data_IF_990956790058
#
_entry.id   IF_990956790058
#
_cell.length_a   1.000
_cell.length_b   1.000
_cell.length_c   1.000
_cell.angle_alpha   90.00
_cell.angle_beta   90.00
_cell.angle_gamma   90.00
#
_symmetry.space_group_name_H-M   'P 1'
#
loop_
_entity.id
_entity.type
_entity.pdbx_description
1 polymer ?
#
# COMPACT_ATOMS: atom_id res chain seq x y z
N UNK A 1 -5.48 -16.07 7.62
CA UNK A 1 -5.46 -14.54 8.79
C UNK A 1 -4.95 -15.46 10.07
N UNK A 2 -3.78 -14.57 10.70
CA UNK A 2 -3.07 -15.42 11.88
C UNK A 2 -2.73 -14.55 13.30
N UNK A 3 -3.47 -13.25 13.39
CA UNK A 3 -3.56 -13.01 15.31
C UNK A 3 -2.59 -11.72 14.80
N UNK A 4 -1.95 -11.03 13.74
CA UNK A 4 -0.88 -10.41 14.11
C UNK A 4 -1.48 -8.92 14.68
N UNK A 5 -1.68 -8.35 15.72
CA UNK A 5 -1.93 -7.17 16.15
C UNK A 5 -0.27 -6.51 15.66
N UNK A 6 -0.89 -5.08 15.22
CA UNK A 6 -0.35 -3.87 14.12
C UNK A 6 -0.76 -2.69 15.11
N UNK A 7 0.74 -2.59 15.38
CA UNK A 7 0.74 -1.24 16.07
C UNK A 7 1.12 0.04 14.93
N UNK A 8 1.49 -0.38 14.10
CA UNK A 8 2.56 0.40 12.97
C UNK A 8 1.16 1.66 12.28
N UNK A 9 1.36 2.76 12.12
CA UNK A 9 0.44 3.41 10.52
C UNK A 9 0.72 3.20 9.63
N UNK A 10 1.60 2.08 9.00
CA UNK A 10 2.23 1.93 7.89
C UNK A 10 0.93 0.62 7.25
N UNK A 11 0.17 0.47 8.35
CA UNK A 11 -1.21 -0.06 7.35
C UNK A 11 -2.16 0.30 7.25
N UNK A 12 -2.15 1.93 7.69
CA UNK A 12 -3.76 2.60 7.35
C UNK A 12 -4.17 2.05 5.99
N UNK A 13 -3.16 2.53 5.42
CA UNK A 13 -4.01 2.32 3.45
C UNK A 13 -4.80 0.79 3.33
N UNK A 14 -3.67 0.18 3.65
CA UNK A 14 -3.94 -1.53 3.63
C UNK A 14 -5.54 -1.75 4.09
N UNK A 15 -6.05 -1.39 5.53
CA UNK A 15 -6.74 -1.61 6.52
C UNK A 15 -8.38 -0.77 5.18
N UNK A 16 -7.65 0.91 4.60
CA UNK A 16 -8.71 1.56 4.25
C UNK A 16 -9.05 0.68 2.55
N UNK A 17 -8.27 0.34 1.93
CA UNK A 17 -8.50 -0.64 1.04
C UNK A 17 -9.15 -2.13 1.49
N UNK A 18 -9.02 -2.57 2.16
CA UNK A 18 -9.83 -4.03 2.64
C UNK A 18 -11.13 -3.36 2.61
N UNK A 19 -11.53 -2.24 3.75
CA UNK A 19 -13.01 -1.47 3.87
C UNK A 19 -13.40 -0.76 2.56
N UNK A 20 -13.06 -0.46 1.92
CA UNK A 20 -13.63 0.32 0.19
C UNK A 20 -13.36 -0.93 -0.41
N UNK A 21 -13.06 -2.50 -0.50
CA UNK A 21 -12.95 -3.01 -1.64
C UNK A 21 -14.45 -4.31 -0.87
N UNK A 22 -14.24 -4.14 0.48
CA UNK A 22 -15.91 -4.75 0.78
C UNK A 22 -17.11 -3.90 0.37
N UNK A 23 -16.92 -2.59 0.57
CA UNK A 23 -18.05 -1.70 0.50
C UNK A 23 -18.52 -2.00 -1.03
N UNK A 24 -17.31 -1.89 -1.58
CA UNK A 24 -17.72 -1.89 -3.69
C UNK A 24 -17.89 -3.10 -3.89
N UNK A 25 -17.34 -4.38 -2.98
CA UNK A 25 -17.97 -5.61 -3.65
C UNK A 25 -17.02 -5.87 -4.61
N UNK A 26 -15.68 -5.73 -4.39
CA UNK A 26 -14.50 -5.65 -5.60
C UNK A 26 -13.32 -6.19 -5.16
N UNK A 27 -12.76 -6.87 -5.46
CA UNK A 27 -11.74 -7.94 -4.78
C UNK A 27 -10.36 -6.98 -4.98
N UNK A 28 -9.47 -6.59 -4.31
CA UNK A 28 -8.04 -6.10 -4.21
C UNK A 28 -7.36 -7.24 -5.33
N UNK A 29 -6.26 -6.60 -5.99
CA UNK A 29 -5.49 -7.13 -6.98
C UNK A 29 -4.65 -8.10 -5.94
N UNK A 30 -4.37 -9.66 -6.74
CA UNK A 30 -3.62 -10.34 -6.33
C UNK A 30 -2.33 -10.25 -6.37
N UNK A 31 -1.00 -10.95 -5.48
CA UNK A 31 0.28 -10.22 -5.29
C UNK A 31 0.49 -8.24 -5.21
N UNK A 32 -0.27 -7.72 -4.89
CA UNK A 32 -0.02 -6.90 -4.14
C UNK A 32 0.03 -6.24 -3.12
N UNK A 33 1.01 -5.96 -2.33
CA UNK A 33 1.53 -5.32 -1.33
C UNK A 33 0.98 -3.50 -1.10
N UNK A 34 0.71 -3.21 0.13
CA UNK A 34 -0.29 -1.76 0.44
C UNK A 34 -0.03 -1.13 1.18
N UNK A 35 1.12 -0.17 1.06
CA UNK A 35 1.45 0.42 2.59
C UNK A 35 1.55 2.42 2.34
N UNK A 36 0.77 2.70 3.85
CA UNK A 36 1.02 3.75 3.92
C UNK A 36 -0.12 4.24 4.87
N UNK A 37 0.29 5.51 5.58
CA UNK A 37 -0.38 5.63 7.12
C UNK A 37 -1.41 6.63 6.09
N UNK A 38 -2.59 6.85 6.35
CA UNK A 38 -3.60 7.78 5.94
C UNK A 38 -3.76 9.14 7.23
N UNK A 39 -3.78 9.91 6.56
CA UNK A 39 -4.61 11.61 7.12
C UNK A 39 -5.30 11.66 7.35
N UNK A 40 -6.48 12.51 7.59
CA UNK A 40 -7.58 12.64 8.09
C UNK A 40 -8.02 13.32 6.67
N UNK A 41 -7.19 14.28 5.45
CA UNK A 41 -7.31 14.99 4.43
C UNK A 41 -7.42 13.59 3.43
N UNK A 42 -7.24 12.93 3.63
CA UNK A 42 -7.09 11.57 2.94
C UNK A 42 -5.56 11.32 2.23
N UNK A 43 -4.87 12.54 2.19
CA UNK A 43 -3.56 12.17 2.16
C UNK A 43 -2.37 11.11 2.34
N UNK A 44 -1.39 10.33 1.54
CA UNK A 44 -1.04 9.30 2.30
C UNK A 44 0.85 9.69 2.60
N UNK A 45 0.60 9.37 3.69
CA UNK A 45 2.25 9.61 4.52
C UNK A 45 2.90 8.68 4.22
N UNK A 46 4.21 9.75 4.41
CA UNK A 46 5.50 8.50 4.44
C UNK A 46 5.23 7.69 5.66
N UNK A 47 6.13 6.52 5.41
CA UNK A 47 6.30 5.41 6.36
C UNK A 47 7.59 4.93 6.84
N UNK A 48 8.52 4.57 8.02
CA UNK A 48 9.03 3.85 8.49
C UNK A 48 9.63 2.62 7.53
N UNK A 49 10.86 2.87 7.22
CA UNK A 49 11.78 1.49 6.53
C UNK A 49 10.98 1.50 5.09
N UNK A 50 10.34 2.42 4.38
CA UNK A 50 9.61 1.80 2.79
C UNK A 50 10.75 1.21 1.75
N UNK A 51 12.35 1.47 2.08
CA UNK A 51 13.08 0.40 1.06
C UNK A 51 13.09 -0.42 1.34
N UNK A 52 13.58 -1.24 2.57
CA UNK A 52 13.25 -2.58 3.12
C UNK A 52 11.74 -2.86 2.75
N UNK A 53 11.23 -2.34 3.24
CA UNK A 53 9.62 -3.26 2.93
C UNK A 53 9.23 -3.20 1.20
N UNK A 54 9.92 -2.52 0.40
CA UNK A 54 9.73 -2.63 -0.74
C UNK A 54 10.67 -3.80 -1.62
N UNK A 55 11.60 -3.75 -0.42
CA UNK A 55 12.39 -5.16 -1.47
C UNK A 55 12.06 -6.06 -1.12
N UNK A 56 11.39 -6.33 0.13
CA UNK A 56 11.05 -7.49 0.90
C UNK A 56 9.98 -8.48 -0.04
N UNK A 57 8.68 -7.82 -0.12
CA UNK A 57 7.75 -7.76 -1.09
C UNK A 57 8.33 -8.01 -2.28
N UNK A 58 9.57 -7.33 -3.28
CA UNK A 58 10.05 -8.07 -4.46
C UNK A 58 10.58 -9.60 -4.13
N UNK A 59 11.22 -9.72 -2.78
CA UNK A 59 11.75 -10.99 -2.54
C UNK A 59 10.75 -12.28 -2.09
N UNK A 60 9.39 -11.45 -1.75
CA UNK A 60 8.77 -12.41 -1.13
C UNK A 60 7.29 -12.94 -2.81
N UNK A 61 8.17 -12.37 -3.47
CA UNK A 61 7.31 -12.94 -5.44
C UNK A 61 6.06 -11.82 -5.05
N UNK A 62 5.64 -10.98 -5.13
CA UNK A 62 4.96 -9.94 -4.92
C UNK A 62 5.02 -9.04 -6.36
N UNK A 63 3.73 -8.73 -7.30
CA UNK A 63 4.01 -8.53 -8.34
C UNK A 63 4.16 -6.47 -8.06
N UNK A 64 3.36 -5.72 -7.61
CA UNK A 64 3.35 -4.38 -7.16
C UNK A 64 2.54 -3.93 -5.78
N UNK A 65 3.41 -3.31 -5.65
CA UNK A 65 3.72 -2.41 -4.59
C UNK A 65 3.30 -1.03 -4.02
N UNK A 66 1.72 -0.34 -3.48
CA UNK A 66 1.25 0.58 -3.63
C UNK A 66 1.94 1.31 -2.31
N UNK A 67 2.90 2.18 -2.66
CA UNK A 67 3.38 3.31 -1.37
C UNK A 67 3.34 4.57 -1.43
N UNK A 68 3.24 5.13 -0.39
CA UNK A 68 3.16 6.91 -0.44
C UNK A 68 4.65 7.73 -1.75
N UNK A 69 4.01 8.44 -2.03
CA UNK A 69 4.99 9.09 -3.44
C UNK A 69 5.87 9.72 -2.65
N UNK A 70 5.64 10.42 -1.41
CA UNK A 70 6.56 11.17 -0.54
C UNK A 70 7.73 10.85 0.16
N UNK A 71 9.04 10.86 -0.01
CA UNK A 71 9.89 10.35 0.65
C UNK A 71 10.47 8.58 -0.34
N UNK A 72 9.78 8.20 -1.27
CA UNK A 72 10.22 7.28 -2.34
C UNK A 72 11.79 7.31 -2.53
N UNK A 73 12.39 6.08 -1.78
CA UNK A 73 13.80 5.60 -2.52
C UNK A 73 13.95 5.03 -3.49
N UNK A 74 15.14 5.49 -4.37
CA UNK A 74 15.40 4.80 -5.12
C UNK A 74 15.78 3.09 -5.08
N UNK A 75 15.19 2.33 -5.54
CA UNK A 75 15.21 0.99 -5.42
C UNK A 75 15.92 0.12 -6.68
N UNK A 76 16.26 -1.05 -6.56
CA UNK A 76 16.67 -1.69 -7.81
C UNK A 76 15.74 -3.17 -7.27
N UNK A 77 14.46 -3.00 -7.98
CA UNK A 77 13.89 -4.44 -7.50
C UNK A 77 12.87 -4.70 -8.97
N UNK A 78 12.55 -5.60 -8.98
CA UNK A 78 11.58 -6.51 -10.21
C UNK A 78 10.31 -5.90 -9.73
N UNK A 79 9.93 -5.71 -8.60
CA UNK A 79 8.27 -5.59 -8.19
C UNK A 79 8.32 -3.77 -8.75
N UNK A 80 6.62 -3.93 -9.26
CA UNK A 80 6.20 -2.60 -9.38
C UNK A 80 5.75 -1.73 -8.46
N UNK A 81 6.24 -0.53 -8.55
CA UNK A 81 6.45 -0.07 -7.39
C UNK A 81 5.70 1.81 -7.51
N UNK A 82 4.13 1.66 -6.98
CA UNK A 82 3.36 2.72 -7.31
C UNK A 82 3.03 3.90 -6.36
N UNK A 83 3.67 4.90 -6.84
CA UNK A 83 3.55 5.79 -5.76
C UNK A 83 2.26 6.70 -5.58
N UNK A 84 1.78 6.68 -4.63
CA UNK A 84 0.33 7.70 -4.39
C UNK A 84 0.40 8.49 -3.81
N UNK A 85 -0.43 9.87 -3.68
CA UNK A 85 -0.17 11.24 -3.00
C UNK A 85 -1.93 10.90 -2.57
N UNK A 86 -3.05 10.74 -2.55
CA UNK A 86 -4.33 10.30 -1.74
C UNK A 86 -4.91 9.19 -1.80
N UNK A 87 -5.44 9.09 -0.72
CA UNK A 87 -6.58 7.35 -0.82
C UNK A 87 -7.78 7.46 -2.41
N UNK A 88 -8.22 8.03 -2.82
CA UNK A 88 -7.97 8.49 -4.38
C UNK A 88 -7.35 7.60 -4.82
N UNK A 89 -6.23 7.90 -5.33
CA UNK A 89 -5.23 7.99 -6.41
C UNK A 89 -5.13 6.21 -5.84
N UNK A 90 -4.71 5.66 -4.78
CA UNK A 90 -4.54 4.91 -4.12
C UNK A 90 -5.29 3.31 -4.62
N UNK A 91 -6.98 4.10 -4.56
CA UNK A 91 -8.32 2.53 -5.20
C UNK A 91 -8.43 2.78 -6.54
N UNK A 92 -8.04 3.91 -7.02
CA UNK A 92 -7.58 4.08 -8.59
C UNK A 92 -7.16 2.80 -8.98
N UNK A 93 -5.87 3.16 -8.42
CA UNK A 93 -4.72 2.46 -9.02
C UNK A 93 -4.76 0.59 -8.27
N UNK A 94 -5.66 0.70 -7.43
CA UNK A 94 -5.99 -1.04 -6.94
C UNK A 94 -7.26 -1.41 -8.02
N UNK A 95 -7.44 -0.73 -9.11
CA UNK A 95 -9.09 -0.89 -9.66
C UNK A 95 -10.18 -1.21 -8.95
N UNK A 96 -10.24 -0.22 -7.84
CA UNK A 96 -11.68 -0.39 -6.80
C UNK A 96 -12.43 0.52 -6.46
N UNK A 97 -12.14 1.43 -7.17
CA UNK A 97 -13.11 2.44 -7.43
C UNK A 97 -12.93 2.80 -8.74
#
# INVERSE_FOLDING_TARGET
AGGLETRERGTDLGVTAAIVSSLRNKALPKHTVIVGEVGLTGEIRGVKRLRERINEAGKLGYEQIIVPSKGRPTTRTKIEVIPVETIEQAMNALGII
#
